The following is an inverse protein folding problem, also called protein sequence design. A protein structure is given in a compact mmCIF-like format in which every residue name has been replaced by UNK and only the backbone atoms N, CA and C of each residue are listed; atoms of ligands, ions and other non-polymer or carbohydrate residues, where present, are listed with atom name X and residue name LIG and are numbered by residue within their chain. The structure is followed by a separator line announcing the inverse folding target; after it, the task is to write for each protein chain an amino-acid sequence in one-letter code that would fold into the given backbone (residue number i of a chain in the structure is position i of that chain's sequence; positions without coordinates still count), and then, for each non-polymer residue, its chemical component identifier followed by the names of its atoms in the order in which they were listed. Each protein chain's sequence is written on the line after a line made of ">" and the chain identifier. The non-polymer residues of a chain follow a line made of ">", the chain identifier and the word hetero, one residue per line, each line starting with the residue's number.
data_IF_800033497422
#
_entry.id   IF_800033497422
#
_cell.length_a   1.000
_cell.length_b   1.000
_cell.length_c   1.000
_cell.angle_alpha   90.00
_cell.angle_beta   90.00
_cell.angle_gamma   90.00
#
_symmetry.space_group_name_H-M   'P 1'
#
loop_
_entity.id
_entity.type
_entity.pdbx_description
1 polymer ?
#
# COMPACT_ATOMS: atom_id res chain seq x y z
N UNK A 1 23.88 -31.54 -39.58
CA UNK A 1 25.21 -30.13 -39.54
C UNK A 1 24.71 -28.82 -39.10
N UNK A 2 23.87 -28.14 -38.28
CA UNK A 2 23.16 -27.09 -38.89
C UNK A 2 24.43 -25.83 -38.09
N UNK A 3 24.56 -24.70 -39.06
CA UNK A 3 25.74 -23.72 -39.40
C UNK A 3 25.13 -22.88 -37.99
N UNK A 4 25.86 -22.52 -36.98
CA UNK A 4 25.38 -21.03 -36.52
C UNK A 4 24.72 -19.91 -37.76
N UNK A 5 24.07 -19.07 -37.60
CA UNK A 5 24.19 -17.75 -38.62
C UNK A 5 24.77 -16.76 -36.95
N UNK A 6 25.90 -16.45 -37.75
CA UNK A 6 26.46 -15.28 -37.00
C UNK A 6 26.03 -13.97 -37.74
N UNK A 7 25.29 -13.41 -36.80
CA UNK A 7 24.28 -12.06 -37.10
C UNK A 7 25.90 -10.96 -37.00
N UNK A 8 26.45 -10.43 -38.11
CA UNK A 8 27.81 -9.53 -38.04
C UNK A 8 27.14 -8.88 -36.63
N UNK A 9 27.98 -8.29 -35.84
CA UNK A 9 27.74 -7.02 -34.62
C UNK A 9 27.06 -5.81 -35.37
N UNK A 10 27.67 -5.31 -36.77
CA UNK A 10 27.47 -4.09 -37.09
C UNK A 10 25.83 -3.89 -37.23
N UNK A 11 24.58 -5.14 -37.48
CA UNK A 11 23.69 -5.27 -37.90
C UNK A 11 23.00 -4.68 -36.65
N UNK A 12 23.06 -5.15 -35.21
CA UNK A 12 22.83 -5.61 -34.03
C UNK A 12 22.93 -4.57 -33.94
N UNK A 13 24.25 -3.26 -33.54
CA UNK A 13 24.45 -1.95 -33.80
C UNK A 13 23.19 -1.39 -34.19
N UNK A 14 23.25 -1.53 -35.97
CA UNK A 14 21.98 -0.78 -36.78
C UNK A 14 20.96 -0.84 -36.01
N UNK A 15 20.36 -2.15 -35.93
CA UNK A 15 18.96 -2.52 -35.28
C UNK A 15 18.54 -1.40 -34.05
N UNK A 16 19.56 -1.47 -32.87
CA UNK A 16 19.76 -0.87 -31.73
C UNK A 16 19.47 0.41 -32.12
N UNK A 17 20.35 1.13 -32.82
CA UNK A 17 20.19 2.51 -32.88
C UNK A 17 18.48 2.64 -33.63
N UNK A 18 18.10 1.67 -34.58
CA UNK A 18 17.07 2.19 -35.15
C UNK A 18 15.85 1.89 -34.24
N UNK A 19 16.40 1.03 -33.34
CA UNK A 19 14.98 0.98 -32.14
C UNK A 19 15.11 2.06 -30.94
N UNK A 20 16.95 2.51 -30.46
CA UNK A 20 16.20 3.88 -29.84
C UNK A 20 15.70 5.13 -30.59
N UNK A 21 16.10 5.25 -31.91
CA UNK A 21 15.57 6.86 -32.32
C UNK A 21 14.08 6.01 -32.29
N UNK A 22 13.63 5.16 -32.67
CA UNK A 22 11.86 4.78 -32.65
C UNK A 22 11.59 4.95 -31.45
N UNK A 23 11.69 4.65 -30.32
CA UNK A 23 11.50 4.96 -29.12
C UNK A 23 11.62 6.60 -28.22
N UNK A 24 12.83 6.79 -28.94
CA UNK A 24 12.76 8.72 -28.86
C UNK A 24 11.73 9.18 -29.24
N UNK A 25 11.22 8.82 -30.41
CA UNK A 25 10.02 9.68 -31.29
C UNK A 25 8.94 9.03 -30.92
N UNK A 26 9.01 8.24 -29.89
CA UNK A 26 7.40 7.56 -29.55
C UNK A 26 7.02 8.18 -28.46
N UNK A 27 8.55 8.42 -27.57
CA UNK A 27 8.61 8.95 -26.08
C UNK A 27 8.04 10.38 -26.35
N UNK A 28 8.55 11.37 -27.68
CA UNK A 28 8.31 12.35 -27.73
C UNK A 28 6.83 13.03 -27.99
N UNK A 29 6.52 12.02 -29.22
CA UNK A 29 4.90 12.07 -29.57
C UNK A 29 3.96 11.86 -28.39
N UNK A 30 4.31 10.86 -27.11
CA UNK A 30 3.59 10.79 -26.39
C UNK A 30 3.11 11.95 -25.34
N UNK A 31 4.49 12.35 -25.31
CA UNK A 31 5.05 13.59 -24.27
C UNK A 31 4.45 14.93 -24.54
N UNK A 32 4.15 15.10 -26.11
CA UNK A 32 3.41 16.34 -27.20
C UNK A 32 2.04 16.34 -26.48
N UNK A 33 1.08 14.84 -26.90
CA UNK A 33 -0.09 14.98 -26.54
C UNK A 33 -0.43 14.54 -25.34
N UNK A 34 0.27 14.71 -24.78
CA UNK A 34 0.03 14.07 -22.71
C UNK A 34 0.17 15.71 -22.77
N UNK A 35 0.67 16.51 -22.73
CA UNK A 35 0.84 17.57 -22.58
C UNK A 35 -0.33 18.78 -23.05
N UNK A 36 -0.40 18.74 -24.36
CA UNK A 36 -2.04 18.95 -24.64
C UNK A 36 -2.74 18.23 -23.88
N UNK A 37 -2.98 17.17 -23.49
CA UNK A 37 -4.50 16.81 -22.48
C UNK A 37 -4.22 17.67 -21.33
N UNK A 38 -3.10 17.33 -20.53
CA UNK A 38 -2.76 18.62 -19.26
C UNK A 38 -2.86 19.80 -19.21
N UNK A 39 -3.00 20.45 -20.34
CA UNK A 39 -2.96 22.29 -20.63
C UNK A 39 -4.68 22.27 -20.33
N UNK A 40 -5.50 21.50 -20.86
CA UNK A 40 -6.51 21.67 -21.02
C UNK A 40 -7.88 22.08 -19.33
N UNK A 41 -6.84 21.58 -17.87
CA UNK A 41 -7.14 21.68 -16.55
C UNK A 41 -6.35 22.36 -16.32
N UNK A 42 -6.63 22.86 -14.70
CA UNK A 42 -5.93 23.59 -13.60
C UNK A 42 -5.63 22.83 -12.35
N UNK A 43 -4.21 22.13 -12.54
CA UNK A 43 -4.01 21.62 -11.43
C UNK A 43 -3.72 22.55 -9.90
N UNK A 44 -3.65 21.42 -8.69
CA UNK A 44 -2.76 22.30 -7.68
C UNK A 44 -2.12 22.53 -7.47
N UNK A 45 -1.88 23.50 -6.80
CA UNK A 45 0.31 23.88 -7.13
C UNK A 45 0.25 24.09 -5.07
N UNK A 46 -0.68 23.21 -4.26
CA UNK A 46 -0.59 23.44 -3.17
C UNK A 46 0.86 22.39 -2.55
N UNK A 47 1.88 22.90 -2.13
CA UNK A 47 3.61 22.56 -1.61
C UNK A 47 3.20 21.08 -0.62
N UNK A 48 2.05 21.51 0.23
CA UNK A 48 1.73 20.91 1.72
C UNK A 48 0.31 20.75 1.95
N UNK A 49 0.13 19.67 2.44
CA UNK A 49 -1.36 20.06 2.76
C UNK A 49 -1.61 19.13 4.23
N UNK A 50 -2.02 20.10 5.23
CA UNK A 50 -1.89 19.56 6.63
C UNK A 50 -3.55 18.82 6.74
N UNK A 51 -4.16 18.00 5.80
CA UNK A 51 -5.49 17.10 6.26
C UNK A 51 -5.25 16.43 4.73
N UNK A 52 -5.96 14.97 4.74
CA UNK A 52 -5.85 14.11 3.61
C UNK A 52 -7.15 14.88 2.72
N UNK A 53 -6.92 14.87 1.29
CA UNK A 53 -7.07 15.76 0.38
C UNK A 53 -8.53 15.11 0.22
N UNK A 54 -9.08 13.97 0.29
CA UNK A 54 -10.15 13.48 0.19
C UNK A 54 -11.00 12.23 1.11
N UNK A 55 -12.02 11.63 0.80
CA UNK A 55 -12.28 10.72 1.71
C UNK A 55 -12.08 9.36 0.95
N UNK A 56 -11.50 9.27 -0.12
CA UNK A 56 -10.93 8.23 -0.91
C UNK A 56 -10.55 7.21 0.78
N UNK A 57 -10.46 5.82 0.47
CA UNK A 57 -9.75 4.91 0.72
C UNK A 57 -8.36 4.87 0.91
N UNK A 58 -7.62 4.21 1.66
CA UNK A 58 -6.13 3.82 1.57
C UNK A 58 -5.96 3.13 0.52
N UNK A 59 -6.79 2.04 -0.08
CA UNK A 59 -6.56 1.05 -0.99
C UNK A 59 -7.03 1.70 -2.55
N UNK A 60 -7.54 2.67 -2.79
CA UNK A 60 -7.90 3.47 -4.15
C UNK A 60 -6.50 4.65 -4.01
N UNK A 61 -6.17 5.17 -2.94
CA UNK A 61 -5.25 5.89 -3.19
C UNK A 61 -3.92 5.55 -3.36
N UNK A 62 -3.84 4.19 -2.49
CA UNK A 62 -2.76 3.44 -2.94
C UNK A 62 -2.47 2.90 -4.45
N UNK A 63 -3.49 2.42 -5.56
CA UNK A 63 -4.00 2.14 -6.77
C UNK A 63 -4.17 3.81 -7.61
N UNK A 64 -4.19 4.61 -7.20
CA UNK A 64 -4.24 5.96 -7.58
C UNK A 64 -2.36 6.27 -7.56
N UNK A 65 -1.66 6.31 -6.65
CA UNK A 65 -0.15 6.46 -6.46
C UNK A 65 0.46 5.66 -7.47
N UNK A 66 0.24 4.01 -6.95
CA UNK A 66 1.41 3.36 -7.60
C UNK A 66 0.47 1.75 -8.19
N UNK A 67 -0.53 1.83 -9.13
CA UNK A 67 -1.23 1.14 -9.33
C UNK A 67 -1.12 -1.21 -9.74
N UNK A 68 0.55 -0.73 -9.91
CA UNK A 68 1.49 -1.92 -10.33
C UNK A 68 2.03 -2.31 -8.97
N UNK A 69 2.20 -1.27 -7.38
CA UNK A 69 2.68 -1.66 -6.28
C UNK A 69 2.03 -1.71 -5.21
N UNK A 70 0.79 -2.33 -5.56
CA UNK A 70 -0.10 -2.14 -4.00
C UNK A 70 0.43 -3.37 -3.08
N UNK A 71 0.82 -3.11 -1.99
CA UNK A 71 1.23 -3.52 -0.86
C UNK A 71 0.54 -4.29 0.27
N UNK A 72 0.86 -5.41 0.96
CA UNK A 72 0.15 -6.27 1.75
C UNK A 72 0.19 -4.66 3.26
N UNK A 73 0.56 -3.84 3.34
CA UNK A 73 0.75 -2.87 4.22
C UNK A 73 -1.16 -2.54 4.08
N UNK A 74 -1.06 -2.59 2.65
CA UNK A 74 -2.56 -1.68 2.27
C UNK A 74 -3.71 -1.76 3.21
N UNK A 75 -3.66 -3.45 3.67
CA UNK A 75 -4.98 -4.49 4.12
C UNK A 75 -5.10 -3.84 5.53
N UNK A 76 -3.86 -3.53 6.53
CA UNK A 76 -4.80 -3.08 7.83
C UNK A 76 -4.91 -1.34 7.52
N UNK A 77 -3.91 -1.11 6.89
CA UNK A 77 -4.22 0.53 6.66
C UNK A 77 -6.16 1.03 5.95
N UNK A 78 -6.29 -0.20 4.94
CA UNK A 78 -7.69 -0.34 4.92
C UNK A 78 -8.69 -0.53 6.01
N UNK A 79 -8.17 -1.57 7.12
CA UNK A 79 -9.32 -1.80 8.13
C UNK A 79 -8.73 -0.55 8.84
N UNK A 80 -8.17 0.23 9.33
CA UNK A 80 -7.88 1.06 9.97
C UNK A 80 -9.22 2.56 9.65
N UNK A 81 -9.12 2.60 8.17
CA UNK A 81 -10.06 3.35 7.73
C UNK A 81 -11.44 3.13 7.79
N UNK A 82 -11.64 1.75 7.57
CA UNK A 82 -13.28 1.62 7.95
C UNK A 82 -14.05 1.36 9.35
N UNK A 83 -12.52 1.28 10.68
CA UNK A 83 -13.05 1.61 11.95
C UNK A 83 -12.99 3.37 11.64
N UNK A 84 -12.47 4.11 11.44
CA UNK A 84 -12.75 5.33 11.12
C UNK A 84 -14.17 5.69 10.79
N UNK A 85 -14.61 4.82 9.58
CA UNK A 85 -15.79 5.16 8.83
C UNK A 85 -17.13 4.32 10.37
N UNK A 86 -16.42 4.15 11.44
CA UNK A 86 -17.80 3.37 11.96
C UNK A 86 -17.97 2.27 11.60
N UNK A 87 -17.55 0.91 10.75
CA UNK A 87 -17.80 -0.47 10.39
C UNK A 87 -17.47 -1.13 11.09
N UNK A 88 -16.46 -1.04 12.24
CA UNK A 88 -15.23 -1.69 12.91
C UNK A 88 -15.29 -0.94 14.05
N UNK A 89 -16.01 -1.30 15.70
CA UNK A 89 -15.51 -0.77 16.88
C UNK A 89 -13.92 -1.51 17.69
N UNK A 90 -13.02 -0.65 17.72
CA UNK A 90 -12.06 -1.16 18.18
C UNK A 90 -11.96 -1.26 19.75
N UNK A 91 -11.54 -2.43 20.51
CA UNK A 91 -11.26 -2.39 21.70
C UNK A 91 -9.99 -3.22 21.89
N UNK A 92 -9.25 -2.12 22.43
CA UNK A 92 -7.96 -2.58 22.97
C UNK A 92 -7.84 -2.85 24.56
N UNK A 93 -8.33 -4.01 25.09
CA UNK A 93 -7.91 -4.60 26.22
C UNK A 93 -6.60 -4.39 26.40
N UNK A 94 -5.94 -3.57 27.25
CA UNK A 94 -4.21 -3.81 27.57
C UNK A 94 -4.56 -4.69 28.92
N UNK A 95 -3.89 -5.72 28.36
CA UNK A 95 -3.74 -6.86 29.45
C UNK A 95 -2.85 -6.25 30.06
N UNK A 96 -3.00 -6.03 31.52
CA UNK A 96 -1.74 -5.85 32.34
C UNK A 96 -1.09 -6.78 32.52
N UNK A 97 0.16 -6.38 32.14
CA UNK A 97 1.14 -7.39 32.12
C UNK A 97 2.41 -7.29 30.98
N UNK A 98 3.41 -8.00 30.69
CA UNK A 98 4.21 -8.24 29.58
C UNK A 98 3.70 -8.56 28.15
N UNK A 99 2.47 -8.94 28.25
CA UNK A 99 1.60 -9.53 27.35
C UNK A 99 1.59 -8.37 25.64
N UNK A 100 1.18 -8.90 24.48
CA UNK A 100 1.45 -8.43 23.49
C UNK A 100 0.09 -7.59 23.15
N UNK A 101 0.01 -6.39 23.41
CA UNK A 101 -1.71 -5.61 22.85
C UNK A 101 -2.60 -6.31 21.72
N UNK A 102 -3.56 -6.81 22.19
CA UNK A 102 -4.05 -7.16 21.34
C UNK A 102 -5.30 -6.46 21.00
N UNK A 103 -5.42 -5.76 19.39
CA UNK A 103 -6.14 -5.10 19.09
C UNK A 103 -7.32 -5.87 18.47
N UNK A 104 -8.72 -6.11 19.39
CA UNK A 104 -9.99 -6.61 18.76
C UNK A 104 -10.63 -5.27 18.40
N UNK A 105 -11.55 -6.40 16.34
CA UNK A 105 -11.95 -5.42 15.84
C UNK A 105 -13.47 -6.43 16.02
N UNK A 106 -14.56 -5.69 16.16
CA UNK A 106 -16.10 -5.66 16.34
C UNK A 106 -16.94 -5.41 15.09
N UNK A 107 -17.60 -5.80 14.43
CA UNK A 107 -18.30 -5.47 13.20
C UNK A 107 -19.44 -4.69 13.89
N UNK A 108 -19.49 -3.09 13.87
CA UNK A 108 -20.87 -2.87 14.27
C UNK A 108 -22.02 -2.19 12.47
N UNK A 109 -21.31 -2.73 11.53
CA UNK A 109 -21.83 -2.47 9.97
C UNK A 109 -21.96 -3.31 9.06
N UNK A 110 -23.03 -3.90 8.50
CA UNK A 110 -22.73 -5.09 7.43
C UNK A 110 -21.87 -4.66 6.06
N UNK A 111 -21.08 -5.06 5.82
CA UNK A 111 -20.30 -5.03 4.34
C UNK A 111 -21.44 -4.33 3.13
N UNK A 112 -22.50 -4.64 3.24
CA UNK A 112 -23.47 -4.19 1.82
C UNK A 112 -23.60 -2.53 2.20
N UNK A 113 -23.18 -1.89 3.43
CA UNK A 113 -23.34 -0.42 3.74
C UNK A 113 -22.06 0.34 2.76
N UNK A 114 -20.56 -0.54 2.31
CA UNK A 114 -19.70 -0.11 1.77
C UNK A 114 -20.28 0.22 0.54
N UNK A 115 -19.34 1.69 0.38
CA UNK A 115 -20.16 2.15 -1.35
C UNK A 115 -19.21 1.51 -2.19
N UNK A 116 -18.09 1.02 -1.70
CA UNK A 116 -16.84 0.56 -3.25
C UNK A 116 -16.88 -1.46 -2.74
N UNK A 117 -16.69 -1.84 -4.12
CA UNK A 117 -16.74 -3.20 -3.33
C UNK A 117 -15.55 -3.78 -2.84
N UNK A 118 -14.56 -2.87 -3.36
CA UNK A 118 -12.69 -3.83 -2.14
C UNK A 118 -13.21 -3.93 -1.09
N UNK A 119 -13.79 -2.67 -0.60
CA UNK A 119 -14.18 -2.64 0.76
C UNK A 119 -15.71 -3.68 1.55
N UNK A 120 -16.08 -3.84 0.56
CA UNK A 120 -16.83 -5.11 0.67
C UNK A 120 -16.53 -6.15 1.07
N UNK A 121 -15.49 -6.45 -0.38
CA UNK A 121 -14.57 -7.54 -0.19
C UNK A 121 -13.42 -7.62 0.94
N UNK A 122 -12.84 -7.43 1.34
CA UNK A 122 -12.15 -7.38 2.93
C UNK A 122 -12.95 -7.38 3.89
N UNK A 123 -13.94 -6.68 4.05
CA UNK A 123 -14.93 -7.05 5.25
C UNK A 123 -15.29 -8.02 5.01
N UNK A 124 -15.62 -8.46 4.00
CA UNK A 124 -16.48 -10.30 4.17
C UNK A 124 -15.15 -11.17 4.35
N UNK A 125 -13.89 -11.23 3.79
CA UNK A 125 -12.65 -11.62 4.24
C UNK A 125 -12.42 -11.91 5.85
N UNK A 126 -12.92 -10.82 6.31
CA UNK A 126 -12.28 -10.82 7.74
C UNK A 126 -13.03 -11.54 8.54
N UNK A 127 -14.69 -10.99 8.22
CA UNK A 127 -16.25 -11.62 8.84
C UNK A 127 -15.83 -12.84 8.72
N UNK A 128 -14.80 -13.78 8.05
CA UNK A 128 -14.59 -15.44 7.96
C UNK A 128 -13.62 -15.33 8.95
N UNK A 129 -13.10 -14.75 10.00
CA UNK A 129 -12.60 -14.75 11.24
C UNK A 129 -13.29 -14.73 12.63
N UNK A 130 -14.23 -13.99 12.47
CA UNK A 130 -14.85 -13.37 13.11
C UNK A 130 -15.56 -14.92 14.42
N UNK A 131 -15.67 -14.53 15.56
CA UNK A 131 -16.25 -15.36 16.83
C UNK A 131 -17.96 -14.53 17.30
N UNK A 132 -18.38 -15.59 17.74
CA UNK A 132 -19.93 -15.28 17.91
C UNK A 132 -20.53 -13.44 18.43
N UNK A 133 -19.68 -12.94 18.40
CA UNK A 133 -19.81 -11.64 19.10
C UNK A 133 -19.72 -10.89 17.96
N UNK A 134 -18.84 -11.54 16.57
CA UNK A 134 -19.14 -10.46 15.27
C UNK A 134 -17.29 -9.80 15.80
N UNK A 135 -16.73 -10.69 16.62
CA UNK A 135 -15.16 -9.97 16.97
C UNK A 135 -14.21 -11.03 16.28
N UNK A 136 -12.77 -9.99 16.01
CA UNK A 136 -11.69 -11.13 15.36
C UNK A 136 -10.66 -9.98 16.22
N UNK A 137 -9.29 -10.60 15.96
CA UNK A 137 -7.94 -10.04 16.03
C UNK A 137 -6.91 -10.77 15.37
N UNK A 138 -5.64 -9.75 15.02
CA UNK A 138 -4.84 -10.40 14.69
C UNK A 138 -4.30 -11.92 14.72
N UNK A 139 -4.21 -11.87 15.94
CA UNK A 139 -3.53 -12.76 17.02
C UNK A 139 -4.70 -14.29 16.47
N UNK A 140 -5.95 -13.92 16.21
CA UNK A 140 -6.64 -15.48 16.16
C UNK A 140 -6.66 -15.09 14.51
N UNK A 141 -6.62 -14.72 13.88
CA UNK A 141 -6.34 -15.13 12.30
C UNK A 141 -4.87 -15.84 12.26
N UNK A 142 -3.81 -15.38 12.71
CA UNK A 142 -2.69 -16.02 12.82
C UNK A 142 -2.73 -17.38 13.20
N UNK A 143 -3.40 -17.76 14.32
CA UNK A 143 -3.87 -19.16 15.06
C UNK A 143 -4.35 -19.91 13.76
N UNK A 144 -5.28 -19.28 13.18
CA UNK A 144 -5.95 -20.18 11.87
C UNK A 144 -5.21 -20.39 10.82
N UNK A 145 -4.18 -19.28 10.08
CA UNK A 145 -3.65 -19.66 8.99
C UNK A 145 -2.33 -20.52 9.45
N UNK A 146 -1.74 -20.21 11.00
CA UNK A 146 -0.43 -21.61 10.92
C UNK A 146 -0.89 -22.89 10.92
N UNK A 147 -2.36 -23.15 11.61
CA UNK A 147 -2.75 -24.57 12.19
C UNK A 147 -3.45 -25.18 10.86
N UNK A 148 -3.68 -24.21 9.67
CA UNK A 148 -4.73 -24.99 8.21
C UNK A 148 -3.87 -24.53 7.15
N UNK A 149 -3.17 -25.54 6.35
CA UNK A 149 -2.87 -24.94 4.78
C UNK A 149 -3.87 -24.22 4.04
N UNK A 150 -5.00 -25.37 4.13
CA UNK A 150 -6.59 -24.67 3.71
C UNK A 150 -6.97 -23.42 4.02
N UNK A 151 -6.81 -22.89 5.08
CA UNK A 151 -6.72 -21.38 5.70
C UNK A 151 -5.81 -20.59 5.22
N UNK A 152 -4.83 -21.00 4.74
CA UNK A 152 -3.66 -20.27 4.63
C UNK A 152 -3.65 -20.02 2.85
N UNK A 153 -3.96 -20.77 2.56
CA UNK A 153 -4.56 -20.87 1.24
C UNK A 153 -5.88 -19.96 0.61
N UNK A 154 -7.01 -20.19 1.40
CA UNK A 154 -8.16 -19.04 1.51
C UNK A 154 -7.58 -17.62 1.96
N UNK A 155 -6.63 -17.25 3.08
CA UNK A 155 -6.08 -15.60 3.04
C UNK A 155 -5.23 -15.56 2.13
N UNK A 156 -4.63 -16.46 1.16
CA UNK A 156 -3.83 -15.47 0.15
C UNK A 156 -4.98 -15.39 -1.15
N UNK A 157 -5.88 -16.28 -1.34
CA UNK A 157 -7.18 -15.84 -2.44
C UNK A 157 -7.82 -14.20 -2.08
N UNK A 158 -8.01 -14.24 -0.42
CA UNK A 158 -8.94 -13.19 -0.19
C UNK A 158 -8.07 -12.12 -0.48
N UNK A 159 -6.71 -12.12 -0.41
CA UNK A 159 -5.96 -10.88 -1.03
C UNK A 159 -6.21 -11.11 -2.43
N UNK A 160 -6.16 -11.76 -3.31
CA UNK A 160 -6.16 -11.54 -4.69
C UNK A 160 -7.34 -11.01 -5.31
N UNK A 161 -8.48 -11.22 -4.44
CA UNK A 161 -9.63 -10.88 -4.75
C UNK A 161 -10.00 -9.34 -4.14
N UNK A 162 -9.60 -8.91 -3.11
CA UNK A 162 -9.16 -8.00 -2.57
C UNK A 162 -8.86 -6.76 -3.97
N UNK A 163 -7.32 -7.19 -3.94
CA UNK A 163 -6.39 -6.41 -5.03
C UNK A 163 -7.09 -6.19 -6.46
N UNK A 164 -7.98 -7.11 -6.70
CA UNK A 164 -8.74 -7.26 -7.97
C UNK A 164 -9.78 -6.12 -7.78
N UNK A 165 -10.64 -6.49 -6.78
CA UNK A 165 -11.80 -5.32 -6.39
C UNK A 165 -10.99 -4.20 -6.52
N UNK A 166 -10.21 -3.96 -6.18
CA UNK A 166 -9.23 -2.33 -5.68
C UNK A 166 -9.20 -2.00 -7.37
N UNK A 167 -8.66 -2.95 -8.22
CA UNK A 167 -8.55 -2.33 -10.02
C UNK A 167 -9.77 -2.21 -10.41
N UNK A 168 -10.79 -2.51 -9.95
CA UNK A 168 -11.98 -2.67 -10.87
C UNK A 168 -12.60 -1.53 -10.41
N UNK A 169 -12.41 -0.89 -9.02
CA UNK A 169 -13.16 0.33 -8.53
C UNK A 169 -12.09 1.91 -9.29
N UNK A 170 -11.06 1.31 -9.30
CA UNK A 170 -9.88 2.28 -9.86
C UNK A 170 -10.60 2.35 -11.53
N UNK A 171 -10.69 1.32 -12.30
CA UNK A 171 -10.67 1.93 -13.26
C UNK A 171 -12.89 2.48 -13.56
N UNK A 172 -13.59 1.94 -12.80
CA UNK A 172 -14.60 2.58 -12.68
C UNK A 172 -15.14 3.88 -12.43
N UNK A 173 -13.85 4.73 -11.21
CA UNK A 173 -13.49 5.82 -11.55
C UNK A 173 -13.16 6.74 -12.20
N UNK A 174 -12.60 6.12 -13.46
CA UNK A 174 -11.87 6.30 -14.74
C UNK A 174 -10.25 7.21 -13.63
N UNK A 175 -9.69 6.66 -13.18
CA UNK A 175 -8.51 6.89 -12.33
C UNK A 175 -7.29 7.04 -13.98
N UNK A 176 -7.10 6.53 -14.48
CA UNK A 176 -6.22 6.02 -15.73
C UNK A 176 -7.17 6.11 -17.53
N UNK A 177 -6.04 6.26 -18.21
CA UNK A 177 -6.87 6.75 -19.66
C UNK A 177 -5.92 6.31 -20.21
N UNK A 178 -6.09 6.18 -21.87
CA UNK A 178 -4.79 5.67 -22.24
C UNK A 178 -4.50 7.16 -23.58
N UNK A 179 -2.99 7.51 -23.29
CA UNK A 179 -3.16 8.33 -24.28
C UNK A 179 -1.74 7.36 -25.34
N UNK A 180 -1.59 7.64 -26.68
CA UNK A 180 -0.80 7.16 -27.87
C UNK A 180 0.03 6.06 -27.04
N UNK A 181 -1.09 4.67 -26.70
CA UNK A 181 -0.84 3.49 -26.34
C UNK A 181 0.05 3.47 -24.63
N UNK A 182 -0.39 4.35 -24.06
CA UNK A 182 0.47 4.47 -22.79
C UNK A 182 -0.73 4.73 -21.65
N UNK A 183 -1.01 4.14 -20.82
CA UNK A 183 -2.34 4.02 -19.12
C UNK A 183 -1.03 5.14 -18.96
N UNK A 184 -2.27 6.31 -18.45
CA UNK A 184 -1.65 7.98 -17.42
C UNK A 184 -3.28 8.23 -17.12
N UNK A 185 -2.60 9.12 -15.57
CA UNK A 185 -3.96 9.26 -15.06
C UNK A 185 -4.70 10.15 -15.76
N UNK A 186 -5.93 10.20 -15.44
CA UNK A 186 -7.00 11.32 -15.98
C UNK A 186 -6.51 12.95 -15.18
N UNK A 187 -7.32 13.81 -16.00
CA UNK A 187 -6.79 15.24 -15.38
C UNK A 187 -7.26 15.58 -13.81
N UNK A 188 -8.14 14.79 -13.83
CA UNK A 188 -9.24 14.77 -12.21
C UNK A 188 -8.32 13.79 -11.26
N UNK A 189 -7.98 12.37 -11.35
CA UNK A 189 -7.20 11.73 -10.84
C UNK A 189 -5.36 11.93 -10.86
N UNK A 190 -5.17 12.90 -12.01
CA UNK A 190 -3.68 13.51 -11.90
C UNK A 190 -3.71 14.54 -10.68
N UNK A 191 -4.65 15.32 -10.93
CA UNK A 191 -4.69 16.40 -9.32
C UNK A 191 -5.10 16.35 -7.97
N UNK A 192 -5.86 14.88 -8.29
CA UNK A 192 -5.74 14.08 -6.53
C UNK A 192 -4.58 14.18 -6.51
N UNK A 193 -4.00 13.02 -6.81
CA UNK A 193 -2.42 12.48 -7.30
C UNK A 193 -2.14 13.44 -6.18
N UNK A 194 -1.56 14.98 -7.32
CA UNK A 194 -1.20 15.77 -6.67
C UNK A 194 -0.73 16.71 -5.17
N UNK A 195 -2.42 16.50 -4.65
CA UNK A 195 -2.45 16.36 -3.55
C UNK A 195 -2.08 15.41 -2.23
N UNK A 196 -2.58 14.36 -3.12
CA UNK A 196 -1.79 13.02 -1.99
C UNK A 196 -0.32 13.23 -1.73
N UNK A 197 0.53 14.20 -3.04
CA UNK A 197 1.85 13.92 -2.61
C UNK A 197 1.90 15.41 -1.65
N UNK A 198 1.31 16.64 -1.81
CA UNK A 198 1.05 17.24 -0.66
C UNK A 198 0.74 17.21 0.22
N UNK A 199 -0.16 16.15 0.89
CA UNK A 199 -0.44 15.45 2.16
C UNK A 199 0.80 14.55 2.63
N UNK A 200 1.52 13.48 1.63
CA UNK A 200 2.50 13.52 2.46
C UNK A 200 4.14 13.96 2.57
N UNK A 201 4.24 15.22 1.77
CA UNK A 201 5.13 16.00 2.37
C UNK A 201 4.73 16.19 3.92
N UNK A 202 3.28 16.84 4.09
CA UNK A 202 3.16 16.98 5.16
C UNK A 202 3.55 15.89 6.31
N UNK A 203 2.83 14.67 5.93
CA UNK A 203 3.34 13.47 6.86
C UNK A 203 4.50 13.34 6.97
N UNK A 204 5.35 13.18 6.26
CA UNK A 204 6.88 13.12 6.10
C UNK A 204 7.45 14.54 7.26
N UNK A 205 7.11 15.25 7.19
CA UNK A 205 7.49 16.66 8.17
C UNK A 205 7.13 16.03 9.77
N UNK A 206 5.77 15.97 9.91
CA UNK A 206 5.23 15.46 10.86
C UNK A 206 6.08 14.26 11.63
N UNK A 207 6.16 13.59 10.73
CA UNK A 207 7.73 12.09 11.32
C UNK A 207 8.63 12.66 11.82
N UNK A 208 9.64 13.82 10.69
CA UNK A 208 10.69 13.82 10.88
C UNK A 208 10.92 14.93 11.85
N UNK A 209 9.37 15.99 12.36
CA UNK A 209 9.65 16.88 13.86
C UNK A 209 9.16 15.93 14.88
N UNK A 210 8.74 14.64 14.62
CA UNK A 210 8.42 13.91 16.26
C UNK A 210 6.75 14.30 16.58
N UNK A 211 6.22 14.91 15.52
CA UNK A 211 4.83 15.45 16.02
C UNK A 211 3.56 14.14 15.95
N UNK A 212 2.96 14.51 17.21
CA UNK A 212 1.69 13.44 17.19
C UNK A 212 0.16 14.13 16.70
N UNK A 213 0.71 15.47 15.86
CA UNK A 213 -0.55 15.95 15.24
C UNK A 213 -1.27 14.66 14.04
N UNK A 214 -2.54 14.49 13.77
CA UNK A 214 -3.02 13.96 12.94
C UNK A 214 -2.67 12.41 13.30
N UNK A 215 -1.91 11.32 13.91
CA UNK A 215 -1.65 10.55 14.17
C UNK A 215 -2.50 8.96 13.53
N UNK A 216 -3.84 9.86 13.81
CA UNK A 216 -4.83 8.57 12.69
C UNK A 216 -4.67 8.78 11.52
N UNK A 217 -4.59 9.75 10.83
CA UNK A 217 -4.76 10.22 9.55
C UNK A 217 -3.05 9.41 9.06
N UNK A 218 -2.30 9.37 9.69
CA UNK A 218 -1.02 9.40 9.09
C UNK A 218 -0.84 7.62 8.81
N UNK A 219 -1.53 7.15 10.54
CA UNK A 219 -1.56 5.35 10.37
C UNK A 219 -2.16 4.75 8.76
N UNK A 220 -3.21 5.77 8.92
CA UNK A 220 -4.53 5.28 7.59
C UNK A 220 -3.76 5.25 5.91
N UNK A 221 -3.11 6.59 5.88
CA UNK A 221 -2.84 6.84 4.79
C UNK A 221 -1.15 6.71 4.27
N UNK A 222 -0.42 6.75 5.08
CA UNK A 222 1.36 6.41 5.21
C UNK A 222 1.54 5.47 4.27
N UNK A 223 0.68 4.42 4.95
CA UNK A 223 1.49 2.90 3.67
C UNK A 223 1.20 2.76 2.33
N UNK A 224 -0.53 3.69 2.06
CA UNK A 224 -0.88 4.07 0.76
C UNK A 224 -0.02 5.10 0.04
N UNK A 225 0.81 5.99 0.68
CA UNK A 225 1.61 6.87 0.11
C UNK A 225 3.21 6.41 -0.01
N UNK A 226 3.56 5.33 0.47
CA UNK A 226 4.81 4.50 0.17
C UNK A 226 5.84 5.02 1.34
N UNK A 227 4.76 5.43 3.05
CA UNK A 227 5.69 6.04 3.75
C UNK A 227 5.88 4.69 5.28
N UNK A 228 7.20 3.81 5.16
CA UNK A 228 7.13 2.55 5.99
C UNK A 228 6.39 2.98 7.07
N UNK A 229 6.08 1.58 7.79
CA UNK A 229 5.51 1.48 9.21
C UNK A 229 6.42 1.88 10.21
N UNK A 230 8.04 1.59 10.20
CA UNK A 230 8.97 1.97 10.72
C UNK A 230 9.32 3.63 10.89
N UNK A 231 9.20 4.34 10.08
CA UNK A 231 9.21 5.62 9.81
C UNK A 231 7.60 6.41 10.94
N UNK A 232 6.76 5.64 11.27
CA UNK A 232 5.86 5.99 12.19
C UNK A 232 6.12 5.18 13.49
N UNK A 233 6.88 4.52 13.72
CA UNK A 233 7.33 4.38 15.02
C UNK A 233 7.94 5.52 16.09
N UNK A 234 7.24 6.03 16.62
CA UNK A 234 6.96 7.16 17.76
C UNK A 234 7.68 6.09 19.12
N UNK A 235 8.63 6.41 19.43
CA UNK A 235 9.61 5.67 20.48
C UNK A 235 8.39 6.87 21.85
N UNK A 236 8.06 5.76 22.58
CA UNK A 236 7.19 6.48 23.78
C UNK A 236 8.23 6.88 24.75
N UNK A 237 9.04 6.82 24.65
CA UNK A 237 10.01 7.47 25.71
C UNK A 237 11.17 8.39 25.21
N UNK A 238 10.93 8.96 24.32
CA UNK A 238 11.24 10.34 23.55
C UNK A 238 10.23 11.45 23.89
N UNK A 239 8.69 10.95 24.43
CA UNK A 239 7.91 11.96 24.29
C UNK A 239 7.99 12.29 26.33
N UNK A 240 9.13 12.08 26.97
CA UNK A 240 9.45 12.42 28.27
C UNK A 240 9.75 13.91 28.79
N UNK A 241 9.66 14.75 27.76
CA UNK A 241 9.63 16.47 27.94
C UNK A 241 8.19 17.06 28.40
N UNK A 242 7.78 16.84 30.30
CA UNK A 242 7.06 17.94 30.82
C UNK A 242 5.84 18.15 29.73
N UNK A 243 4.82 17.48 29.23
CA UNK A 243 3.95 17.47 28.60
C UNK A 243 2.30 17.15 29.70
N UNK A 244 1.24 17.68 30.47
CA UNK A 244 0.70 17.31 30.74
C UNK A 244 -0.58 16.52 30.64
N UNK A 245 -0.39 15.16 30.72
CA UNK A 245 -1.46 14.14 31.31
C UNK A 245 -2.73 14.02 30.14
N UNK A 246 -2.66 14.64 28.74
CA UNK A 246 -4.17 14.68 28.21
C UNK A 246 -4.39 14.14 27.29
N UNK A 247 -3.20 13.23 26.66
CA UNK A 247 -3.16 12.16 25.18
C UNK A 247 -2.90 11.00 25.47
N UNK A 248 -2.97 10.53 26.49
CA UNK A 248 -2.18 8.90 26.82
C UNK A 248 -2.59 7.98 26.23
N UNK A 249 -4.48 7.90 26.07
CA UNK A 249 -5.36 6.70 25.61
C UNK A 249 -4.68 6.94 24.05
N UNK A 250 -5.07 8.38 22.99
CA UNK A 250 -4.91 8.05 21.95
C UNK A 250 -3.48 7.85 21.44
N UNK A 251 -2.55 7.87 21.54
CA UNK A 251 -1.20 7.71 22.08
C UNK A 251 -1.12 6.32 21.84
N UNK A 252 -1.24 5.41 23.36
CA UNK A 252 -1.72 3.85 23.65
C UNK A 252 -2.29 3.33 22.65
N UNK A 253 -3.29 3.87 21.74
CA UNK A 253 -4.23 3.04 20.87
C UNK A 253 -3.73 2.62 19.29
N UNK A 254 -3.18 4.04 19.21
CA UNK A 254 -2.51 3.86 17.73
C UNK A 254 -1.26 3.14 17.82
N UNK A 255 0.16 3.21 18.92
CA UNK A 255 0.59 2.81 19.22
C UNK A 255 0.71 0.65 19.21
N UNK A 256 -0.64 0.90 19.82
CA UNK A 256 -1.31 -0.98 19.80
C UNK A 256 -1.48 -1.08 18.81
N UNK A 257 -2.18 0.23 17.57
CA UNK A 257 -2.39 -0.58 16.04
C UNK A 257 -1.34 -0.97 15.54
N UNK A 258 -0.38 0.15 15.85
CA UNK A 258 1.39 -0.09 14.74
C UNK A 258 1.69 -1.57 15.23
N UNK A 259 2.05 -1.75 16.89
CA UNK A 259 2.09 -3.08 16.96
C UNK A 259 1.44 -4.29 16.21
N UNK A 260 0.24 -4.32 16.24
CA UNK A 260 -0.62 -5.43 15.56
C UNK A 260 -0.58 -5.11 13.77
N UNK A 261 -0.23 -4.37 13.39
CA UNK A 261 0.11 -4.30 11.99
C UNK A 261 1.77 -5.06 11.74
N UNK A 262 2.27 -5.15 12.46
CA UNK A 262 3.17 -6.22 12.73
C UNK A 262 3.27 -7.44 12.92
N UNK A 263 2.23 -7.80 13.33
CA UNK A 263 1.28 -9.37 13.81
C UNK A 263 0.73 -9.52 11.88
N UNK A 264 0.33 -8.72 11.71
CA UNK A 264 -0.35 -8.79 10.04
C UNK A 264 1.03 -9.12 8.99
N UNK A 265 2.09 -8.64 9.02
CA UNK A 265 2.96 -8.99 8.53
C UNK A 265 3.44 -10.40 8.77
N UNK A 266 3.56 -11.01 10.05
CA UNK A 266 3.72 -12.26 10.60
C UNK A 266 2.60 -13.30 10.00
N UNK A 267 1.66 -12.74 9.63
CA UNK A 267 0.37 -13.72 9.45
C UNK A 267 0.63 -14.05 8.06
N UNK A 268 1.05 -12.90 7.09
CA UNK A 268 1.27 -12.84 5.73
C UNK A 268 2.30 -14.06 5.33
N UNK A 269 3.61 -13.64 5.88
CA UNK A 269 4.36 -14.93 6.08
C UNK A 269 4.44 -16.23 6.11
N UNK A 270 3.34 -16.68 7.21
CA UNK A 270 2.94 -17.65 7.99
C UNK A 270 2.09 -18.34 6.78
N UNK A 271 1.23 -17.43 6.20
CA UNK A 271 0.74 -18.02 5.18
C UNK A 271 0.89 -18.24 3.74
N UNK A 272 1.92 -17.64 3.63
CA UNK A 272 3.06 -18.07 2.48
C UNK A 272 3.69 -18.85 2.32
N UNK A 273 4.22 -19.34 3.71
CA UNK A 273 5.41 -20.92 4.40
C UNK A 273 4.50 -21.49 4.00
N UNK A 274 3.53 -21.39 4.84
CA UNK A 274 2.18 -22.64 4.44
C UNK A 274 2.02 -22.97 3.79
N UNK A 275 1.58 -22.02 2.95
CA UNK A 275 0.94 -22.43 1.12
C UNK A 275 2.16 -22.77 0.70
N UNK A 276 3.33 -22.83 0.82
CA UNK A 276 4.74 -23.10 0.03
C UNK A 276 5.32 -24.45 0.57
N UNK A 277 4.78 -25.10 1.63
CA UNK A 277 5.57 -26.15 2.30
C UNK A 277 5.05 -27.21 1.32
N UNK A 278 4.95 -27.55 -0.04
CA UNK A 278 4.78 -28.75 -1.09
C UNK A 278 5.22 -28.56 -2.14
N UNK A 279 5.73 -27.23 -2.25
CA UNK A 279 7.08 -27.00 -3.46
C UNK A 279 8.44 -27.37 -2.98
N UNK A 280 9.01 -28.48 -3.41
CA UNK A 280 10.55 -29.32 -3.00
C UNK A 280 11.31 -27.54 -4.19
N UNK A 281 11.25 -26.47 -3.33
CA UNK A 281 12.25 -25.25 -3.31
C UNK A 281 13.32 -25.70 -2.72
N UNK A 282 14.38 -26.75 -2.58
CA UNK A 282 15.67 -26.18 -1.97
C UNK A 282 16.54 -24.96 -2.03
N UNK A 283 15.69 -23.84 -1.45
CA UNK A 283 16.82 -22.65 -1.02
C UNK A 283 17.64 -22.66 0.05
N UNK A 284 18.35 -23.30 0.65
CA UNK A 284 19.58 -22.39 1.75
C UNK A 284 19.61 -21.34 0.72
N UNK A 285 18.88 -19.97 1.20
CA UNK A 285 19.02 -18.87 1.13
C UNK A 285 19.06 -18.14 3.20
N UNK A 286 19.95 -18.55 3.95
CA UNK A 286 20.16 -17.76 5.23
C UNK A 286 19.70 -16.03 4.61
N UNK A 287 18.65 -15.70 4.73
CA UNK A 287 18.19 -14.43 4.86
C UNK A 287 18.56 -14.16 6.51
N UNK A 288 20.11 -13.62 7.06
CA UNK A 288 20.29 -12.82 7.37
C UNK A 288 20.24 -11.56 6.96
N UNK A 289 19.91 -10.66 8.15
CA UNK A 289 20.07 -9.13 7.64
C UNK A 289 19.18 -8.23 6.55
N UNK A 290 17.61 -8.30 6.58
CA UNK A 290 17.23 -7.31 6.21
C UNK A 290 16.61 -6.09 6.88
N UNK A 291 17.78 -5.82 6.90
CA UNK A 291 17.78 -3.95 7.59
C UNK A 291 16.98 -3.15 6.31
N UNK A 292 15.47 -2.87 6.86
CA UNK A 292 14.90 -1.78 5.58
C UNK A 292 15.40 -0.60 5.56
N UNK A 293 16.74 -0.51 4.99
CA UNK A 293 17.50 1.13 5.24
C UNK A 293 17.80 0.88 3.62
N UNK A 294 16.66 1.04 3.00
CA UNK A 294 16.96 2.28 1.76
C UNK A 294 15.59 2.73 0.82
N UNK A 295 15.24 4.03 0.97
CA UNK A 295 14.60 4.47 0.21
C UNK A 295 14.28 6.13 1.00
N UNK A 296 15.65 6.58 0.72
CA UNK A 296 15.80 8.05 0.56
C UNK A 296 16.45 8.56 -1.08
N UNK A 297 15.15 9.04 -2.02
CA UNK A 297 15.38 9.81 -2.66
C UNK A 297 13.80 10.35 -3.23
N UNK A 298 13.64 10.96 -3.11
CA UNK A 298 12.57 11.91 -4.07
C UNK A 298 13.47 12.14 -5.02
N UNK A 299 12.55 11.37 -6.14
CA UNK A 299 13.42 11.55 -7.75
C UNK A 299 12.41 12.66 -8.30
N UNK A 300 12.06 13.47 -9.20
CA UNK A 300 11.66 14.28 -9.35
C UNK A 300 10.48 13.89 -10.29
N UNK A 301 9.42 13.63 -10.98
CA UNK A 301 8.55 12.82 -11.48
C UNK A 301 8.58 13.84 -13.10
N UNK A 302 9.50 13.89 -13.76
CA UNK A 302 9.95 14.10 -14.83
C UNK A 302 10.29 12.99 -15.49
N UNK A 303 9.16 12.27 -16.49
CA UNK A 303 9.67 11.33 -17.26
C UNK A 303 10.53 9.66 -17.45
N UNK A 304 9.34 9.14 -16.80
CA UNK A 304 9.16 7.82 -17.72
C UNK A 304 10.54 6.75 -18.09
N UNK A 305 9.89 5.65 -17.21
CA UNK A 305 10.76 4.54 -17.33
C UNK A 305 10.11 3.18 -16.59
N UNK A 306 9.32 2.58 -17.65
CA UNK A 306 9.17 1.05 -17.83
C UNK A 306 9.31 0.40 -18.75
N UNK A 307 10.30 -0.44 -18.58
CA UNK A 307 10.68 -1.34 -19.57
C UNK A 307 11.34 -2.60 -18.64
N UNK A 308 10.31 -4.03 -18.60
CA UNK A 308 10.64 -5.16 -18.43
C UNK A 308 11.08 -5.91 -19.30
N UNK A 309 12.72 -6.97 -19.31
CA UNK A 309 13.09 -7.50 -19.33
C UNK A 309 14.71 -8.21 -19.68
N UNK A 310 14.87 -9.01 -18.38
CA UNK A 310 15.75 -10.43 -18.15
C UNK A 310 17.15 -10.25 -19.06
N UNK A 311 17.94 -10.37 -18.09
CA UNK A 311 19.46 -10.66 -18.44
C UNK A 311 20.32 -9.59 -18.84
N UNK A 312 21.47 -9.17 -17.87
CA UNK A 312 21.95 -9.08 -17.19
C UNK A 312 22.27 -7.99 -15.95
#
# INVERSE_FOLDING_TARGET
>A
MVLPILIPSSLIFAIAIIFYLSSKRSKRIFNEALNEYRSSFVFTSDDMLPYPPSNTSPALVAYLYDKNNIDWSIVPSTLMYLANKGFYKLDSNLSNGNELITVKFKRIKDSSKCEYSHLKVLMDWFKTYEDSNNEFSFESIKKKVSNSKKAAKKFNNFYWDFINEIRLNGRSNNYYIIIKDKEVLSNDAYNEYLKWCAYKKYLLSLINNKSIDNIKESIIYASALGISHYDLEMDLNDLNGNSPYDNNFNTTFYSSYMANTFLFNEIYNTANDNYNKDSNFNSGMDFSNNSFNDFSSGGDFSGGGGGDSGAF
#
